data_IF_869108576884
#
_entry.id   IF_869108576884
#
_cell.length_a   1.000
_cell.length_b   1.000
_cell.length_c   1.000
_cell.angle_alpha   90.00
_cell.angle_beta   90.00
_cell.angle_gamma   90.00
#
_symmetry.space_group_name_H-M   'P 1'
#
loop_
_entity.id
_entity.type
_entity.pdbx_description
1 polymer ?
#
# COMPACT_ATOMS: atom_id res chain seq x y z
N UNK A 1 -1.55 -31.17 -27.79
CA UNK A 1 -1.66 -30.68 -26.66
C UNK A 1 -0.93 -30.67 -25.51
N UNK A 2 0.16 -31.01 -25.45
CA UNK A 2 1.45 -30.60 -24.59
C UNK A 2 1.95 -29.37 -24.65
N UNK A 3 2.22 -28.28 -25.40
CA UNK A 3 2.29 -26.95 -25.34
C UNK A 3 1.33 -25.85 -24.82
N UNK A 4 0.04 -26.44 -25.01
CA UNK A 4 -1.11 -25.89 -24.47
C UNK A 4 -0.81 -25.52 -22.49
N UNK A 5 -0.41 -27.10 -22.40
CA UNK A 5 -0.87 -27.44 -21.05
C UNK A 5 0.62 -26.85 -20.73
N UNK A 6 1.72 -26.98 -21.06
CA UNK A 6 3.23 -25.90 -21.10
C UNK A 6 3.03 -24.47 -20.50
N UNK A 7 2.45 -23.54 -21.58
CA UNK A 7 1.93 -22.52 -21.72
C UNK A 7 0.94 -21.72 -20.77
N UNK A 8 -0.47 -22.71 -20.19
CA UNK A 8 -0.82 -22.75 -18.93
C UNK A 8 -0.21 -22.32 -17.94
N UNK A 9 0.35 -23.43 -17.36
CA UNK A 9 1.23 -23.59 -16.41
C UNK A 9 2.17 -22.33 -16.29
N UNK A 10 2.54 -22.40 -17.08
CA UNK A 10 3.60 -20.83 -17.13
C UNK A 10 2.96 -19.54 -16.56
N UNK A 11 1.78 -19.51 -17.54
CA UNK A 11 1.04 -18.33 -17.33
C UNK A 11 0.56 -18.49 -15.79
N UNK A 12 0.03 -19.50 -15.25
CA UNK A 12 -0.69 -19.71 -13.98
C UNK A 12 1.64 -19.46 -12.80
N UNK A 13 2.24 -19.84 -13.19
CA UNK A 13 3.68 -20.05 -12.21
C UNK A 13 3.99 -18.30 -12.13
N UNK A 14 3.47 -17.27 -13.20
CA UNK A 14 3.82 -16.34 -13.58
C UNK A 14 3.00 -15.56 -13.04
N UNK A 15 1.81 -15.82 -13.01
CA UNK A 15 1.05 -15.21 -12.09
C UNK A 15 0.95 -15.01 -11.10
N UNK A 16 1.05 -16.13 -10.11
CA UNK A 16 1.56 -16.43 -9.00
C UNK A 16 3.25 -15.62 -7.93
N UNK A 17 3.76 -16.01 -9.40
CA UNK A 17 5.21 -15.18 -8.59
C UNK A 17 5.08 -13.37 -8.58
N UNK A 18 4.41 -13.01 -10.06
CA UNK A 18 3.79 -11.45 -9.91
C UNK A 18 2.96 -11.38 -8.54
N UNK A 19 2.18 -12.17 -8.78
CA UNK A 19 1.29 -11.64 -6.74
C UNK A 19 1.86 -11.65 -5.82
N UNK A 20 2.96 -12.13 -6.00
CA UNK A 20 3.93 -12.54 -4.56
C UNK A 20 4.93 -11.61 -4.58
N UNK A 21 5.44 -10.64 -5.63
CA UNK A 21 5.89 -9.50 -6.21
C UNK A 21 5.21 -8.47 -4.92
N UNK A 22 4.06 -8.26 -5.43
CA UNK A 22 2.95 -7.33 -5.04
C UNK A 22 2.80 -7.42 -3.18
N UNK A 23 2.61 -9.20 -2.77
CA UNK A 23 2.58 -8.85 -1.20
C UNK A 23 4.13 -9.10 -1.11
N UNK A 24 5.08 -9.05 -1.50
CA UNK A 24 6.29 -8.94 -0.31
C UNK A 24 7.07 -7.52 -0.18
N UNK A 25 7.19 -7.10 0.66
CA UNK A 25 7.81 -6.38 1.72
C UNK A 25 9.53 -6.40 1.31
N UNK A 26 9.94 -6.83 0.32
CA UNK A 26 11.21 -6.91 0.03
C UNK A 26 11.21 -5.77 -1.32
N UNK A 27 12.06 -4.84 -0.88
CA UNK A 27 12.26 -3.23 -1.48
C UNK A 27 12.82 -3.93 -2.58
N UNK A 28 14.26 -5.19 -2.29
CA UNK A 28 14.54 -5.30 -3.89
C UNK A 28 13.77 -5.84 -4.88
N UNK A 29 12.54 -6.72 -4.70
CA UNK A 29 11.81 -7.25 -5.71
C UNK A 29 10.86 -6.35 -6.12
N UNK A 30 10.72 -5.23 -5.49
CA UNK A 30 9.87 -4.25 -6.02
C UNK A 30 10.64 -3.21 -7.04
N UNK A 31 11.61 -2.85 -6.71
CA UNK A 31 12.52 -2.57 -8.04
C UNK A 31 12.89 -3.39 -9.19
N UNK A 32 12.79 -4.95 -8.81
CA UNK A 32 12.38 -5.37 -10.64
C UNK A 32 11.14 -5.11 -11.25
N UNK A 33 9.75 -5.23 -10.32
CA UNK A 33 8.63 -4.89 -11.07
C UNK A 33 8.70 -3.33 -11.88
N UNK A 34 9.49 -2.36 -11.11
CA UNK A 34 9.55 -0.60 -11.62
C UNK A 34 10.05 -1.29 -13.68
N UNK A 35 10.94 -2.66 -13.66
CA UNK A 35 11.34 -2.75 -14.85
C UNK A 35 10.24 -3.39 -15.66
N UNK A 36 9.20 -3.66 -15.33
CA UNK A 36 8.20 -4.42 -16.06
C UNK A 36 7.11 -3.74 -17.06
N UNK A 37 6.94 -3.87 -18.01
CA UNK A 37 6.66 -2.97 -18.48
C UNK A 37 4.82 -2.47 -18.06
N UNK A 38 4.28 -1.35 -18.25
CA UNK A 38 3.40 -0.85 -17.50
C UNK A 38 1.80 -1.65 -17.97
N UNK A 39 1.24 -2.46 -19.26
CA UNK A 39 0.47 -3.05 -19.67
C UNK A 39 0.41 -4.80 -18.79
N UNK A 40 1.56 -4.53 -18.66
CA UNK A 40 1.91 -6.25 -17.83
C UNK A 40 1.64 -5.55 -16.47
N UNK A 41 2.18 -4.64 -15.88
CA UNK A 41 1.98 -4.55 -14.26
C UNK A 41 0.49 -4.56 -13.95
N UNK A 42 -0.16 -3.83 -15.17
CA UNK A 42 -1.82 -3.66 -14.90
C UNK A 42 -2.52 -4.96 -15.25
N UNK A 43 -2.17 -6.10 -15.94
CA UNK A 43 -2.62 -7.42 -16.34
C UNK A 43 -2.53 -7.68 -14.70
N UNK A 44 -1.53 -7.63 -14.12
CA UNK A 44 -1.37 -8.43 -12.62
C UNK A 44 -2.17 -7.86 -11.72
N UNK A 45 -1.96 -6.59 -11.45
CA UNK A 45 -2.23 -5.68 -10.82
C UNK A 45 -4.06 -6.26 -10.32
N UNK A 46 -4.79 -6.87 -11.82
CA UNK A 46 -6.01 -7.08 -11.39
C UNK A 46 -6.74 -8.27 -10.95
N UNK A 47 -5.27 -9.41 -10.68
CA UNK A 47 -5.65 -10.10 -10.14
C UNK A 47 -4.75 -10.24 -8.35
N UNK A 48 -4.33 -8.83 -7.99
CA UNK A 48 -3.79 -8.75 -6.49
C UNK A 48 -4.93 -8.38 -5.62
N UNK A 49 -5.35 -9.15 -4.35
CA UNK A 49 -6.05 -9.09 -3.31
C UNK A 49 -5.61 -7.80 -1.82
N UNK A 50 -4.23 -8.11 -1.81
CA UNK A 50 -3.45 -7.60 -1.16
C UNK A 50 -2.14 -7.09 -1.46
N UNK A 51 -1.93 -5.69 -1.10
CA UNK A 51 -0.41 -5.06 -1.52
C UNK A 51 0.46 -4.73 -0.17
N UNK A 52 1.29 -5.28 0.01
CA UNK A 52 2.33 -4.84 0.77
C UNK A 52 3.33 -3.97 0.53
N UNK A 53 3.52 -2.73 1.35
CA UNK A 53 4.37 -1.18 0.79
C UNK A 53 5.54 -1.46 2.00
N UNK A 54 6.63 -1.68 1.05
CA UNK A 54 7.47 -1.32 2.01
C UNK A 54 8.05 -0.18 2.56
N UNK A 55 8.23 0.81 3.48
CA UNK A 55 9.24 1.66 3.25
C UNK A 55 8.78 3.24 2.89
N UNK A 56 8.28 4.23 3.60
CA UNK A 56 7.64 5.16 2.96
C UNK A 56 8.86 6.02 2.71
N UNK A 57 10.23 5.61 3.11
CA UNK A 57 11.55 6.67 2.23
C UNK A 57 11.48 7.33 1.33
N UNK A 58 11.63 8.79 0.80
CA UNK A 58 11.64 9.46 -0.12
C UNK A 58 12.38 8.58 -0.90
N UNK A 59 13.30 7.59 -1.02
CA UNK A 59 13.61 7.38 -2.11
C UNK A 59 12.75 6.38 -2.46
N UNK A 60 12.47 5.25 -1.59
CA UNK A 60 11.34 4.21 -1.62
C UNK A 60 10.12 4.82 -2.43
N UNK A 61 9.91 6.44 -2.04
CA UNK A 61 8.75 6.48 -2.74
C UNK A 61 8.57 6.91 -3.75
N UNK A 62 9.49 7.20 -4.45
CA UNK A 62 10.21 8.07 -5.84
C UNK A 62 9.93 6.69 -6.65
N UNK A 63 10.59 5.48 -6.01
CA UNK A 63 10.76 3.96 -7.11
C UNK A 63 9.03 3.71 -6.77
N UNK A 64 8.39 3.66 -6.28
CA UNK A 64 7.05 3.27 -5.87
C UNK A 64 6.03 3.81 -6.68
N UNK A 65 6.06 4.78 -6.70
CA UNK A 65 5.66 6.22 -7.65
C UNK A 65 5.83 5.28 -9.05
N UNK A 66 7.32 5.07 -9.35
CA UNK A 66 7.16 5.04 -11.11
C UNK A 66 6.86 2.90 -10.99
N UNK A 67 6.11 2.27 -10.19
CA UNK A 67 5.99 1.23 -10.08
C UNK A 67 3.94 1.24 -10.25
N UNK A 68 3.53 2.18 -9.78
CA UNK A 68 1.90 2.10 -9.18
C UNK A 68 1.55 3.24 -10.36
N UNK A 69 2.26 4.12 -11.17
CA UNK A 69 1.35 5.00 -11.79
C UNK A 69 1.06 4.52 -12.88
N UNK A 70 -0.45 4.80 -13.70
CA UNK A 70 -0.76 4.05 -14.39
C UNK A 70 -1.76 2.80 -14.12
N UNK A 71 -1.23 1.97 -13.29
CA UNK A 71 -1.73 0.64 -12.49
C UNK A 71 -3.03 1.41 -11.72
N UNK A 72 -4.56 0.67 -12.28
CA UNK A 72 -5.53 0.55 -10.89
C UNK A 72 -5.64 -1.04 -10.52
N UNK A 73 -5.81 -0.87 -9.22
CA UNK A 73 -6.36 -2.38 -8.42
C UNK A 73 -7.39 -2.88 -8.27
N UNK A 74 -8.06 -3.21 -9.01
CA UNK A 74 -9.60 -3.18 -9.39
C UNK A 74 -9.84 -4.47 -8.43
N UNK A 75 -8.98 -5.61 -8.37
CA UNK A 75 -9.12 -6.69 -7.23
C UNK A 75 -9.04 -6.29 -6.04
N UNK A 76 -8.01 -5.28 -4.66
CA UNK A 76 -7.18 -5.37 -4.35
C UNK A 76 -8.25 -5.22 -2.89
N UNK A 77 -8.32 -5.69 -1.96
CA UNK A 77 -9.34 -5.45 -0.69
C UNK A 77 -8.08 -4.78 0.36
N UNK A 78 -7.13 -5.13 0.15
CA UNK A 78 -6.52 -4.74 1.59
C UNK A 78 -4.98 -4.37 0.89
N UNK A 79 -4.22 -3.17 1.81
CA UNK A 79 -3.27 -2.29 1.74
C UNK A 79 -2.56 -2.79 3.07
N UNK A 80 -1.25 -2.97 2.96
CA UNK A 80 -0.46 -3.06 4.60
C UNK A 80 0.45 -2.45 4.48
N UNK A 81 0.69 -1.44 4.74
CA UNK A 81 2.24 -0.10 4.67
C UNK A 81 3.08 -0.82 6.05
N UNK A 82 3.84 -0.38 5.78
CA UNK A 82 5.24 -0.48 7.09
C UNK A 82 6.30 -0.07 7.15
N UNK A 83 6.00 0.93 7.79
CA UNK A 83 7.06 2.21 7.86
C UNK A 83 8.03 1.49 8.68
N UNK A 84 9.90 1.66 8.62
CA UNK A 84 10.96 1.16 9.03
C UNK A 84 11.80 2.46 9.27
N UNK A 85 11.91 2.39 10.53
CA UNK A 85 13.28 3.28 10.95
C UNK A 85 12.67 4.65 10.85
N UNK A 86 13.60 5.70 11.28
CA UNK A 86 12.80 6.88 11.91
C UNK A 86 13.16 7.46 10.17
N UNK A 87 12.11 8.22 9.34
CA UNK A 87 11.74 8.67 8.58
C UNK A 87 11.22 10.23 8.83
N UNK A 88 11.91 10.82 7.90
CA UNK A 88 11.89 12.47 7.25
C UNK A 88 10.97 12.69 6.25
N UNK A 89 9.92 13.66 5.88
CA UNK A 89 9.09 13.73 4.76
C UNK A 89 8.34 12.28 4.29
N UNK A 90 7.93 11.87 5.16
CA UNK A 90 6.91 10.23 4.72
C UNK A 90 5.39 11.06 3.90
N UNK A 91 5.74 10.30 2.89
CA UNK A 91 4.18 10.92 2.10
C UNK A 91 3.76 9.36 2.13
N UNK A 92 1.86 9.32 2.24
CA UNK A 92 1.26 8.19 1.71
C UNK A 92 1.32 8.03 0.09
N UNK A 93 1.64 6.68 -0.44
CA UNK A 93 2.07 6.54 -1.83
C UNK A 93 0.73 6.88 -2.23
N UNK A 94 0.09 7.11 -3.72
CA UNK A 94 -0.92 7.67 -4.28
C UNK A 94 -1.28 6.12 -5.26
N UNK A 95 -1.79 5.14 -4.89
CA UNK A 95 -2.45 4.27 -5.48
C UNK A 95 -3.98 3.85 -6.03
N UNK A 96 -4.45 4.03 -7.20
CA UNK A 96 -5.67 3.75 -7.78
C UNK A 96 -6.35 2.70 -7.50
N UNK A 97 -6.88 2.34 -6.25
CA UNK A 97 -7.19 1.20 -5.78
C UNK A 97 -8.94 1.55 -5.27
N UNK A 98 -9.77 1.02 -6.04
CA UNK A 98 -10.99 1.62 -5.51
C UNK A 98 -12.29 0.44 -4.79
N UNK A 99 -11.26 -0.62 -4.99
CA UNK A 99 -12.01 -1.54 -4.22
C UNK A 99 -11.20 -2.09 -2.81
N UNK A 100 -10.77 -1.07 -2.18
CA UNK A 100 -9.84 -1.02 -1.13
C UNK A 100 -11.53 -1.29 0.08
N UNK A 101 -10.49 -2.20 1.49
CA UNK A 101 -11.99 -1.70 2.22
C UNK A 101 -10.93 -1.50 3.38
N UNK A 102 -9.70 -1.93 3.51
CA UNK A 102 -8.60 -1.87 5.01
C UNK A 102 -7.52 -1.33 4.53
N UNK A 103 -7.10 -0.66 5.15
CA UNK A 103 -5.84 -0.12 5.20
C UNK A 103 -5.08 -0.60 6.52
N UNK A 104 -4.30 -1.55 6.75
CA UNK A 104 -3.04 -1.51 7.63
C UNK A 104 -1.76 -0.76 7.72
N UNK A 105 -1.68 -0.11 9.06
CA UNK A 105 -0.59 0.66 9.39
C UNK A 105 0.52 0.05 10.20
N UNK A 106 1.61 -0.57 9.66
CA UNK A 106 2.31 -1.22 10.50
C UNK A 106 3.95 -0.34 10.62
N UNK A 107 4.18 0.06 12.04
CA UNK A 107 5.62 0.51 11.91
C UNK A 107 6.03 0.35 13.57
N UNK A 108 7.34 0.79 13.73
CA UNK A 108 8.22 0.18 14.72
C UNK A 108 8.40 1.42 15.87
N UNK A 109 8.43 2.82 14.99
CA UNK A 109 8.28 4.05 15.67
C UNK A 109 8.13 4.90 14.79
N UNK A 110 6.94 5.09 14.78
CA UNK A 110 6.43 6.32 14.02
C UNK A 110 6.30 8.03 14.55
N UNK A 111 7.74 8.05 15.61
CA UNK A 111 8.14 9.30 15.60
C UNK A 111 8.66 10.02 14.60
N UNK A 112 7.35 10.35 14.12
CA UNK A 112 7.28 11.52 12.41
C UNK A 112 7.60 12.90 13.51
N UNK A 113 8.90 13.31 13.58
CA UNK A 113 9.07 14.49 14.46
C UNK A 113 8.40 15.55 13.43
N UNK A 114 8.17 16.65 14.38
CA UNK A 114 7.58 17.95 13.90
C UNK A 114 6.57 17.95 13.18
N UNK A 115 6.18 19.08 11.74
CA UNK A 115 4.95 19.21 11.07
C UNK A 115 4.54 17.94 10.31
N UNK A 116 5.28 17.22 9.24
CA UNK A 116 5.21 16.15 8.93
C UNK A 116 4.10 15.34 9.02
N UNK A 117 4.17 14.89 10.59
CA UNK A 117 2.97 13.97 10.57
C UNK A 117 1.81 13.85 10.74
N UNK A 118 1.33 15.61 10.40
CA UNK A 118 -0.17 15.79 10.60
C UNK A 118 -0.17 16.02 8.85
N UNK A 119 0.64 16.29 8.04
CA UNK A 119 1.38 16.34 6.39
C UNK A 119 0.82 15.19 6.32
N UNK A 120 0.86 14.13 6.53
CA UNK A 120 1.18 12.81 6.28
C UNK A 120 -0.30 12.51 6.09
N UNK A 121 -1.09 12.71 7.57
CA UNK A 121 -2.27 11.87 7.90
C UNK A 121 -3.07 12.81 7.13
N UNK A 122 -3.09 13.97 6.91
CA UNK A 122 -3.93 14.75 5.95
C UNK A 122 -4.01 14.26 4.96
N UNK A 123 -2.37 13.87 4.33
CA UNK A 123 -2.51 13.17 2.98
C UNK A 123 -3.24 11.83 2.39
N UNK A 124 -3.08 10.79 3.50
CA UNK A 124 -3.91 9.80 3.35
C UNK A 124 -5.11 10.01 3.31
N UNK A 125 -5.96 11.11 4.15
CA UNK A 125 -7.12 11.24 4.47
C UNK A 125 -7.53 11.83 3.03
N UNK A 126 -7.12 12.44 2.37
CA UNK A 126 -6.92 13.02 0.77
C UNK A 126 -7.23 12.06 -0.02
N UNK A 127 -6.13 11.25 -0.04
CA UNK A 127 -6.28 10.06 -0.77
C UNK A 127 -7.47 9.11 -0.79
N UNK A 128 -7.56 9.05 0.50
CA UNK A 128 -8.78 7.52 0.71
C UNK A 128 -9.77 8.25 -0.06
N UNK A 129 -10.22 9.44 0.28
CA UNK A 129 -11.70 10.17 -0.55
C UNK A 129 -11.44 10.22 -2.22
N UNK A 130 -9.98 10.45 -2.47
CA UNK A 130 -10.26 10.45 -3.98
C UNK A 130 -10.16 9.14 -4.52
N UNK A 131 -9.86 8.39 -4.31
CA UNK A 131 -9.09 6.95 -4.68
C UNK A 131 -9.35 6.01 -4.36
N UNK A 132 -9.90 5.77 -2.74
CA UNK A 132 -10.05 4.12 -2.11
C UNK A 132 -11.60 5.18 -1.22
N UNK A 133 -12.52 4.84 -2.22
CA UNK A 133 -13.84 5.09 -1.32
C UNK A 133 -14.32 4.41 -1.14
N UNK A 134 -14.20 2.93 -0.86
CA UNK A 134 -14.47 1.87 -0.38
C UNK A 134 -14.01 1.71 1.28
N UNK A 135 -12.87 2.51 1.70
CA UNK A 135 -12.33 2.04 2.76
C UNK A 135 -13.25 1.84 3.89
N UNK A 136 -13.47 1.15 4.58
CA UNK A 136 -14.02 1.36 5.72
C UNK A 136 -13.33 1.00 7.12
N UNK A 137 -12.14 0.61 6.89
CA UNK A 137 -11.29 0.69 8.28
C UNK A 137 -9.66 1.15 7.89
N UNK A 138 -8.85 1.78 8.92
CA UNK A 138 -7.90 1.86 9.32
C UNK A 138 -7.10 1.19 10.50
N UNK A 139 -6.25 0.72 9.80
CA UNK A 139 -5.56 -0.06 11.27
C UNK A 139 -4.30 0.30 11.51
N UNK A 140 -3.32 0.73 12.91
CA UNK A 140 -2.31 0.28 13.64
C UNK A 140 -2.13 -0.68 13.96
N UNK A 141 -0.97 -1.79 13.70
CA UNK A 141 -0.20 -2.30 14.30
C UNK A 141 0.18 -2.14 15.80
N UNK A 142 -0.22 -3.45 16.46
CA UNK A 142 0.02 -2.99 18.12
C UNK A 142 1.44 -2.12 18.57
N UNK A 143 2.33 -2.31 17.68
CA UNK A 143 4.22 -1.87 18.05
C UNK A 143 4.42 -0.14 17.06
N UNK A 144 3.25 0.48 16.82
CA UNK A 144 3.00 1.55 15.90
C UNK A 144 2.77 2.29 17.05
N UNK A 145 3.33 3.65 17.48
CA UNK A 145 3.25 4.59 18.24
C UNK A 145 2.26 5.46 17.47
N UNK A 146 0.95 5.80 17.76
CA UNK A 146 0.66 6.89 16.79
C UNK A 146 0.10 7.75 18.04
N UNK A 147 0.82 8.97 17.77
CA UNK A 147 0.20 10.06 19.22
C UNK A 147 -1.42 10.70 18.59
N UNK A 148 -2.02 10.96 19.57
CA UNK A 148 -3.60 10.43 19.78
C UNK A 148 -4.29 12.14 19.00
N UNK A 149 -3.48 13.31 18.61
CA UNK A 149 -3.49 14.41 17.68
C UNK A 149 -4.20 13.38 16.14
N UNK A 150 -3.04 12.71 16.19
CA UNK A 150 -2.85 12.20 14.31
C UNK A 150 -4.53 11.68 14.55
N UNK A 151 -4.79 10.68 15.38
CA UNK A 151 -5.60 9.87 15.43
C UNK A 151 -7.26 10.95 14.80
N UNK A 152 -7.18 11.73 15.82
CA UNK A 152 -8.00 13.09 16.08
C UNK A 152 -8.37 13.57 14.35
N UNK A 153 -7.03 13.59 13.86
CA UNK A 153 -7.22 14.45 12.29
C UNK A 153 -7.94 13.16 11.37
N UNK A 154 -7.41 11.98 11.59
CA UNK A 154 -8.18 11.21 10.47
C UNK A 154 -9.58 10.58 10.91
N UNK A 155 -10.17 10.87 12.15
CA UNK A 155 -11.06 10.77 12.33
C UNK A 155 -12.18 11.92 12.27
N UNK A 156 -11.62 12.84 12.36
CA UNK A 156 -12.43 13.81 11.77
C UNK A 156 -12.25 14.32 10.49
N UNK A 157 -11.70 14.29 9.28
CA UNK A 157 -11.64 13.92 8.04
C UNK A 157 -12.15 12.69 7.43
N UNK A 158 -12.24 11.55 8.23
CA UNK A 158 -12.71 10.10 7.56
C UNK A 158 -13.56 9.66 8.33
N UNK A 159 -15.56 10.56 8.51
CA UNK A 159 -16.09 10.05 9.91
C UNK A 159 -16.43 8.54 9.93
N UNK A 160 -16.81 8.44 8.52
CA UNK A 160 -17.23 7.04 8.57
C UNK A 160 -16.63 6.00 8.00
N UNK A 161 -15.02 5.64 8.68
CA UNK A 161 -13.70 5.39 8.70
C UNK A 161 -13.80 4.91 9.79
N UNK A 162 -13.94 3.52 10.40
CA UNK A 162 -13.38 2.95 11.57
C UNK A 162 -11.73 2.81 11.52
N UNK A 163 -11.56 3.88 12.87
CA UNK A 163 -9.87 3.97 13.18
C UNK A 163 -9.67 3.26 14.57
N UNK A 164 -8.99 2.03 14.19
CA UNK A 164 -8.18 0.69 15.44
C UNK A 164 -7.19 1.00 15.62
N UNK A 165 -6.31 0.79 17.03
CA UNK A 165 -5.46 0.62 16.96
C UNK A 165 -5.04 -1.25 17.45
N UNK A 166 -4.66 -2.11 17.29
CA UNK A 166 -4.44 -3.51 16.66
C UNK A 166 -3.78 -4.02 19.08
N UNK A 167 -5.07 -4.09 19.41
CA UNK A 167 -4.68 -5.15 20.85
C UNK A 167 -4.97 -6.52 20.92
N UNK A 168 -3.58 -7.22 20.29
CA UNK A 168 -3.55 -8.33 20.76
C UNK A 168 -1.70 -8.50 21.03
#
# INVERSE_FOLDING_TARGET
MALARSAQANSMWCLKAMRNLWESQDGALWERLGRVPEHRRQFYANCVKRLEIPSLAARSLAQMKLIVQGVTFNRLRHVSIHLRGYQRNIAFPKIDAPNVHVIHIHGVYVEILGQDRHRMMRNLACHVKQKLPHVRQIRFARRTRVYETLLRILKEKLPGVRISVSSE
#
